data_IF_718059543149
#
_entry.id   IF_718059543149
#
_cell.length_a   1.000
_cell.length_b   1.000
_cell.length_c   1.000
_cell.angle_alpha   90.00
_cell.angle_beta   90.00
_cell.angle_gamma   90.00
#
_symmetry.space_group_name_H-M   'P 1'
#
loop_
_entity.id
_entity.type
_entity.pdbx_description
1 polymer ?
#
# COMPACT_ATOMS: atom_id res chain seq x y z
N UNK A 1 1.66 -10.61 -2.84
CA UNK A 1 0.61 -10.35 -1.77
C UNK A 1 -1.02 -10.38 -2.55
N UNK A 2 -2.12 -9.84 -1.45
CA UNK A 2 -3.53 -10.57 -1.80
C UNK A 2 -4.04 -9.71 -3.61
N UNK A 3 -4.12 -10.55 -4.48
CA UNK A 3 -4.29 -10.08 -5.65
C UNK A 3 -5.27 -8.88 -5.75
N UNK A 4 -6.24 -8.94 -4.74
CA UNK A 4 -7.39 -7.54 -4.24
C UNK A 4 -6.67 -6.53 -4.47
N UNK A 5 -5.29 -5.98 -4.62
CA UNK A 5 -4.50 -4.78 -4.47
C UNK A 5 -3.69 -4.55 -6.01
N UNK A 6 -3.55 -5.59 -6.21
CA UNK A 6 -3.25 -5.56 -7.80
C UNK A 6 -4.24 -4.85 -8.96
N UNK A 7 -3.06 -3.83 -10.16
CA UNK A 7 -3.95 -2.68 -10.58
C UNK A 7 -5.07 -1.97 -9.71
N UNK A 8 -5.10 -1.79 -8.77
CA UNK A 8 -5.45 -0.55 -7.93
C UNK A 8 -4.52 0.20 -7.91
N UNK A 9 -4.90 1.53 -7.15
CA UNK A 9 -3.64 2.29 -6.77
C UNK A 9 -3.15 2.61 -5.70
N UNK A 10 -2.34 3.70 -5.22
CA UNK A 10 -1.96 4.13 -4.10
C UNK A 10 -2.21 5.48 -4.46
N UNK A 11 -3.39 5.82 -3.62
CA UNK A 11 -4.00 7.18 -4.00
C UNK A 11 -3.28 8.13 -2.53
N UNK A 12 -2.55 8.06 -1.84
CA UNK A 12 -1.70 9.29 -0.34
C UNK A 12 -1.33 8.34 0.41
N UNK A 13 0.36 8.58 1.25
CA UNK A 13 0.92 8.35 2.01
C UNK A 13 0.67 9.48 3.00
N UNK A 14 0.44 8.90 3.90
CA UNK A 14 0.28 10.10 5.27
C UNK A 14 1.52 9.63 6.17
N UNK A 15 2.50 10.40 6.42
CA UNK A 15 3.84 9.93 7.01
C UNK A 15 3.69 10.63 8.46
N UNK A 16 3.31 9.54 9.49
CA UNK A 16 3.64 9.35 10.90
C UNK A 16 4.45 9.01 11.49
N UNK A 17 5.66 8.87 12.20
CA UNK A 17 6.23 7.62 12.79
C UNK A 17 5.39 6.99 13.84
N UNK A 18 4.28 7.64 14.25
CA UNK A 18 3.17 6.29 15.49
C UNK A 18 2.54 5.56 14.15
N UNK A 19 2.05 6.77 13.32
CA UNK A 19 0.49 6.00 12.59
C UNK A 19 1.23 6.57 10.95
N UNK A 20 1.34 5.95 10.46
CA UNK A 20 1.79 5.76 8.52
C UNK A 20 0.41 5.23 8.38
N UNK A 21 -0.35 6.14 7.68
CA UNK A 21 -1.53 5.85 6.13
C UNK A 21 -1.50 5.70 4.91
N UNK A 22 -1.58 4.06 4.81
CA UNK A 22 -1.58 4.27 3.13
C UNK A 22 -3.33 3.97 2.43
N UNK A 23 -3.56 5.41 2.21
CA UNK A 23 -5.05 5.10 1.03
C UNK A 23 -4.76 4.35 -0.38
N UNK A 24 -5.35 3.74 -0.42
CA UNK A 24 -5.54 2.57 -1.83
C UNK A 24 -6.66 2.97 -1.90
N UNK A 25 -6.86 2.28 -3.26
CA UNK A 25 -7.91 2.12 -4.06
C UNK A 25 -8.04 0.69 -4.92
N UNK A 26 -8.90 0.03 -4.06
CA UNK A 26 -9.41 -1.44 -4.76
C UNK A 26 -10.40 -1.07 -6.21
N UNK A 27 -9.88 -1.68 -7.45
CA UNK A 27 -10.79 -1.52 -8.68
C UNK A 27 -11.46 -2.49 -8.44
N UNK A 28 -13.17 -2.42 -8.55
CA UNK A 28 -14.21 -3.46 -8.89
C UNK A 28 -14.11 -4.34 -9.46
N UNK A 29 -13.40 -3.68 -11.28
CA UNK A 29 -13.36 -4.77 -12.06
C UNK A 29 -12.11 -5.93 -11.88
N UNK A 30 -11.69 -5.91 -10.77
CA UNK A 30 -10.44 -7.19 -10.72
C UNK A 30 -10.94 -7.52 -9.52
N UNK A 31 -11.60 -7.32 -8.32
CA UNK A 31 -12.37 -7.72 -7.20
C UNK A 31 -14.14 -8.01 -7.50
N UNK A 32 -14.65 -8.89 -8.37
CA UNK A 32 -16.08 -9.31 -8.21
C UNK A 32 -16.96 -9.74 -7.26
N UNK A 33 -16.36 -9.26 -5.75
CA UNK A 33 -17.50 -9.76 -4.37
C UNK A 33 -17.29 -7.59 -4.52
N UNK A 34 -16.62 -7.04 -5.12
CA UNK A 34 -16.90 -5.22 -5.26
C UNK A 34 -17.58 -4.99 -6.50
N UNK A 35 -18.88 -4.16 -5.39
CA UNK A 35 -20.00 -3.32 -6.31
C UNK A 35 -19.27 -1.76 -7.23
N UNK A 36 -18.15 -1.38 -6.51
CA UNK A 36 -17.63 -0.18 -6.48
C UNK A 36 -16.29 0.08 -6.73
N UNK A 37 -15.30 0.61 -7.36
CA UNK A 37 -13.94 0.91 -6.37
C UNK A 37 -14.12 1.56 -5.38
N UNK A 38 -13.25 0.72 -4.61
CA UNK A 38 -13.47 1.01 -2.97
C UNK A 38 -12.04 1.51 -2.50
N UNK A 39 -12.06 2.79 -1.55
CA UNK A 39 -10.92 2.84 -0.68
C UNK A 39 -10.92 2.43 0.76
N UNK A 40 -9.40 1.55 0.80
CA UNK A 40 -9.20 1.20 1.70
C UNK A 40 -7.83 1.59 2.09
N UNK A 41 -7.78 1.62 3.62
CA UNK A 41 -6.52 2.58 4.00
C UNK A 41 -5.66 1.55 5.22
N UNK A 42 -4.55 1.10 4.68
CA UNK A 42 -3.45 0.47 5.47
C UNK A 42 -2.81 1.15 6.46
N UNK A 43 -2.56 1.14 8.07
CA UNK A 43 -2.36 1.77 8.46
C UNK A 43 -1.18 0.66 9.45
N UNK A 44 -0.03 1.11 9.49
CA UNK A 44 1.20 0.63 9.63
C UNK A 44 1.64 1.50 10.99
N UNK A 45 1.59 0.58 11.84
CA UNK A 45 2.36 1.32 13.52
C UNK A 45 3.85 1.44 13.37
N UNK A 46 4.22 2.46 13.67
CA UNK A 46 5.94 2.45 14.50
C UNK A 46 6.35 2.47 12.79
N UNK A 47 6.88 3.29 12.17
CA UNK A 47 7.32 2.91 11.12
C UNK A 47 8.79 4.16 11.28
N UNK A 48 9.31 2.64 11.28
CA UNK A 48 11.31 3.33 11.88
C UNK A 48 12.19 3.43 10.56
N UNK A 49 11.70 2.70 9.55
CA UNK A 49 12.24 2.98 7.96
C UNK A 49 11.74 3.39 6.93
N UNK A 50 11.72 4.14 6.03
CA UNK A 50 10.96 3.53 4.93
C UNK A 50 11.54 4.20 3.51
N UNK A 51 11.33 3.66 2.73
CA UNK A 51 11.85 4.25 0.79
C UNK A 51 10.74 4.24 0.14
N UNK A 52 10.64 5.65 -0.61
CA UNK A 52 9.44 5.55 -0.94
C UNK A 52 9.64 5.77 -2.61
N UNK A 53 9.27 5.16 -3.47
CA UNK A 53 9.57 5.57 -4.83
C UNK A 53 8.33 5.81 -6.18
N UNK A 54 8.31 7.00 -6.03
CA UNK A 54 7.07 7.24 -7.02
C UNK A 54 7.50 7.85 -7.96
N UNK A 55 6.12 8.38 -9.28
CA UNK A 55 6.05 9.03 -9.89
C UNK A 55 5.08 9.56 -10.28
N UNK A 56 4.45 10.90 -10.34
CA UNK A 56 3.37 10.95 -10.19
C UNK A 56 2.33 10.84 -10.95
N UNK A 57 0.77 10.60 -11.15
CA UNK A 57 0.35 10.30 -12.21
C UNK A 57 -1.12 10.41 -11.68
N UNK A 58 -1.78 10.76 -12.53
CA UNK A 58 -3.39 11.70 -12.70
C UNK A 58 -4.43 11.19 -11.31
N UNK A 59 -3.97 9.73 -10.89
CA UNK A 59 -4.78 9.69 -9.90
C UNK A 59 -4.13 9.30 -8.70
N UNK A 60 -3.32 9.68 -8.55
CA UNK A 60 -2.21 9.70 -7.06
C UNK A 60 -0.90 9.38 -7.06
N UNK A 61 -0.45 8.27 -5.95
CA UNK A 61 0.78 8.45 -6.83
C UNK A 61 1.38 7.16 -7.82
N UNK A 62 0.95 6.44 -7.77
CA UNK A 62 1.40 5.20 -8.32
C UNK A 62 0.00 4.41 -8.28
N UNK A 63 0.16 3.05 -9.44
CA UNK A 63 -0.30 2.39 -9.83
C UNK A 63 0.22 0.96 -9.27
N UNK A 64 -0.37 0.34 -8.38
CA UNK A 64 0.10 -0.51 -7.45
C UNK A 64 0.48 -2.42 -8.56
N UNK A 65 1.86 -2.26 -8.82
CA UNK A 65 1.37 -3.84 -9.43
C UNK A 65 1.64 -4.83 -8.45
N UNK A 66 2.43 -4.86 -7.06
CA UNK A 66 2.51 -6.16 -6.38
C UNK A 66 2.32 -5.46 -5.28
N UNK A 67 1.91 -5.92 -3.79
CA UNK A 67 2.08 -5.71 -2.78
C UNK A 67 2.93 -6.85 -1.82
N UNK A 68 3.71 -6.58 -0.87
CA UNK A 68 4.01 -7.92 -0.30
C UNK A 68 4.47 -7.96 1.14
N UNK A 69 4.23 -8.65 2.10
CA UNK A 69 4.30 -7.84 3.59
C UNK A 69 5.04 -9.26 4.33
N UNK A 70 5.86 -9.31 4.80
CA UNK A 70 6.73 -9.98 5.52
C UNK A 70 7.15 -9.80 6.53
N UNK A 71 7.37 -11.01 7.32
CA UNK A 71 7.83 -11.05 8.79
C UNK A 71 10.04 -10.70 8.94
N UNK A 72 10.13 -9.77 9.16
CA UNK A 72 11.34 -9.67 9.20
C UNK A 72 12.29 -9.05 10.43
N UNK A 73 12.67 -9.84 11.23
CA UNK A 73 13.21 -9.63 12.74
C UNK A 73 11.67 -10.29 13.77
N UNK A 74 11.66 -9.32 14.52
CA UNK A 74 10.42 -8.62 15.70
C UNK A 74 9.90 -7.87 14.40
N UNK A 75 10.03 -7.68 13.43
CA UNK A 75 8.65 -6.55 12.91
C UNK A 75 8.47 -6.86 11.68
N UNK A 76 8.45 -5.97 10.62
CA UNK A 76 7.37 -5.93 9.39
C UNK A 76 8.02 -5.36 8.38
N UNK A 77 7.94 -5.99 7.17
CA UNK A 77 8.45 -5.39 5.97
C UNK A 77 7.11 -5.32 4.92
N UNK A 78 6.97 -4.05 4.17
CA UNK A 78 6.23 -4.41 3.57
C UNK A 78 6.81 -3.74 2.15
N UNK A 79 6.63 -3.92 1.10
CA UNK A 79 7.36 -4.03 -0.37
C UNK A 79 5.76 -3.75 -0.78
N UNK A 80 5.81 -2.29 -1.72
CA UNK A 80 4.77 -1.68 -2.63
C UNK A 80 5.68 -2.05 -4.46
N UNK A 81 5.34 -2.69 -5.22
CA UNK A 81 5.74 -2.52 -6.70
C UNK A 81 4.64 -1.59 -7.29
N UNK A 82 5.03 -0.27 -7.77
CA UNK A 82 4.50 0.01 -9.02
C UNK A 82 4.52 -0.79 -10.02
N UNK A 83 3.21 -0.16 -11.26
CA UNK A 83 2.77 -0.22 -12.49
C UNK A 83 4.46 -0.40 -13.78
N UNK A 84 4.96 0.78 -13.08
CA UNK A 84 6.54 0.76 -13.70
C UNK A 84 7.73 0.10 -12.90
N UNK A 85 7.63 -0.60 -12.17
CA UNK A 85 8.84 -1.28 -11.06
C UNK A 85 9.36 -0.56 -10.46
N UNK A 86 8.59 0.36 -10.18
CA UNK A 86 9.67 0.88 -8.96
C UNK A 86 9.14 0.19 -7.62
N UNK A 87 10.24 0.33 -6.92
CA UNK A 87 9.71 -0.16 -5.63
C UNK A 87 9.88 0.39 -4.14
N UNK A 88 8.58 0.82 -3.38
CA UNK A 88 8.99 1.39 -2.16
C UNK A 88 8.76 0.32 -1.29
N UNK A 89 9.41 0.63 0.10
CA UNK A 89 9.81 -0.80 1.17
C UNK A 89 8.84 0.41 2.43
N UNK A 90 8.55 -0.39 3.65
CA UNK A 90 8.11 -0.17 4.82
C UNK A 90 8.77 -0.66 5.58
N UNK A 91 9.13 -0.44 6.56
CA UNK A 91 9.88 -1.04 8.07
C UNK A 91 8.56 -0.74 9.30
N UNK A 92 8.18 -1.39 9.83
CA UNK A 92 7.40 -1.08 11.24
C UNK A 92 6.91 -2.09 12.07
N UNK A 93 5.82 -2.08 12.81
CA UNK A 93 5.89 -2.84 13.76
C UNK A 93 4.67 -3.62 13.59
N UNK A 94 3.83 -2.92 13.44
CA UNK A 94 2.02 -3.68 13.59
C UNK A 94 1.28 -2.80 11.94
N UNK A 95 0.25 -3.83 11.74
CA UNK A 95 -0.25 -3.10 10.22
C UNK A 95 -2.08 -3.47 10.55
N UNK A 96 -2.66 -2.96 10.31
CA UNK A 96 -4.49 -3.26 9.60
C UNK A 96 -4.95 -2.30 9.06
N UNK A 97 -5.56 -3.20 8.46
CA UNK A 97 -7.02 -2.47 7.43
C UNK A 97 -8.30 -1.92 7.83
N UNK A 98 -8.25 -0.99 7.54
CA UNK A 98 -9.50 -0.19 7.72
C UNK A 98 -9.94 0.92 6.28
N UNK A 99 -11.52 0.36 6.70
CA UNK A 99 -12.10 1.21 5.26
C UNK A 99 -12.71 2.41 5.09
#
# INVERSE_FOLDING_TARGET
GPPVFNDGYLKRITLDRSLTVLEMVILSDHNPSLKKDTVVNLVLHDVHAFNIESEKVDHGLFVINDLDIRREGTGLVMRLESSRGEMSTFHFESIELKD
#
